data_IF_268707585996
#
_entry.id   IF_268707585996
#
_cell.length_a   1.000
_cell.length_b   1.000
_cell.length_c   1.000
_cell.angle_alpha   90.00
_cell.angle_beta   90.00
_cell.angle_gamma   90.00
#
_symmetry.space_group_name_H-M   'P 1'
#
loop_
_entity.id
_entity.type
_entity.pdbx_description
1 polymer ?
#
# COMPACT_ATOMS: atom_id res chain seq x y z
N UNK A 1 11.02 15.52 3.72
CA UNK A 1 9.85 14.43 2.87
C UNK A 1 8.68 14.40 3.31
N UNK A 2 7.69 14.61 2.25
CA UNK A 2 6.02 15.44 2.57
C UNK A 2 5.93 13.44 2.68
N UNK A 3 5.22 13.56 4.12
CA UNK A 3 4.36 12.03 4.13
C UNK A 3 2.65 12.07 3.50
N UNK A 4 2.13 11.83 2.38
CA UNK A 4 1.04 11.40 1.36
C UNK A 4 0.51 10.39 2.45
N UNK A 5 -1.15 10.62 2.32
CA UNK A 5 -1.96 10.12 3.39
C UNK A 5 -3.14 10.24 2.64
N UNK A 6 -3.49 8.72 2.30
CA UNK A 6 -4.96 8.34 1.79
C UNK A 6 -5.78 7.39 2.81
N UNK A 7 -6.92 7.38 2.91
CA UNK A 7 -7.25 6.39 3.44
C UNK A 7 -7.78 4.73 1.94
N UNK A 8 -7.71 3.74 2.42
CA UNK A 8 -7.64 2.40 1.48
C UNK A 8 -8.52 1.47 2.75
N UNK A 9 -9.27 1.05 1.58
CA UNK A 9 -10.30 -0.24 2.01
C UNK A 9 -9.44 -1.03 1.73
N UNK A 10 -10.03 -2.07 3.09
CA UNK A 10 -8.89 -3.75 2.60
C UNK A 10 -10.32 -4.62 1.93
N UNK A 11 -9.55 -5.51 0.73
CA UNK A 11 -10.48 -6.53 -0.26
C UNK A 11 -11.28 -7.65 0.31
N UNK A 12 -11.51 -8.40 0.02
CA UNK A 12 -12.30 -9.62 0.50
C UNK A 12 -11.15 -10.78 0.62
N UNK A 13 -9.91 -10.68 -0.07
CA UNK A 13 -8.68 -11.02 -0.29
C UNK A 13 -7.34 -10.86 1.04
N UNK A 14 -8.10 -10.00 1.48
CA UNK A 14 -6.65 -8.99 2.38
C UNK A 14 -6.06 -7.90 2.04
N UNK A 15 -6.11 -7.59 0.80
CA UNK A 15 -4.89 -6.63 -0.09
C UNK A 15 -5.83 -4.88 0.45
N UNK A 16 -3.98 -4.72 0.20
CA UNK A 16 -5.19 -2.88 0.12
C UNK A 16 -4.49 -2.15 -1.00
N UNK A 17 -5.33 -1.78 -2.05
CA UNK A 17 -5.08 -1.08 -3.07
C UNK A 17 -4.30 0.63 -2.53
N UNK A 18 -3.25 0.69 -3.53
CA UNK A 18 -2.85 2.04 -2.97
C UNK A 18 -3.76 2.61 -4.06
N UNK A 19 -4.20 4.13 -3.70
CA UNK A 19 -4.76 4.54 -4.72
C UNK A 19 -4.46 5.53 -5.64
N UNK A 20 -5.04 5.84 -6.19
CA UNK A 20 -4.40 6.48 -8.10
C UNK A 20 -3.93 7.80 -7.63
N UNK A 21 -4.75 8.58 -6.86
CA UNK A 21 -3.91 9.93 -6.36
C UNK A 21 -2.52 9.56 -5.76
N UNK A 22 -2.51 9.11 -5.33
CA UNK A 22 -1.01 8.51 -4.55
C UNK A 22 -0.34 8.06 -5.46
N UNK A 23 -0.22 7.02 -6.39
CA UNK A 23 0.38 6.34 -7.45
C UNK A 23 0.75 7.08 -8.72
N UNK A 24 -0.34 8.27 -8.76
CA UNK A 24 0.27 9.29 -9.66
C UNK A 24 1.26 10.25 -9.53
N UNK A 25 0.72 10.84 -7.54
CA UNK A 25 1.92 12.24 -7.35
C UNK A 25 3.17 11.38 -7.08
N UNK A 26 3.32 10.09 -6.83
CA UNK A 26 4.59 9.53 -6.56
C UNK A 26 5.44 9.10 -7.60
N UNK A 27 4.58 8.81 -8.57
CA UNK A 27 5.49 8.34 -10.34
C UNK A 27 5.44 6.80 -9.29
N UNK A 28 4.46 6.17 -9.11
CA UNK A 28 5.00 4.66 -8.29
C UNK A 28 4.34 3.51 -9.56
N UNK A 29 5.45 2.88 -9.90
CA UNK A 29 5.71 1.91 -11.03
C UNK A 29 5.57 0.46 -10.45
N UNK A 30 5.14 -0.09 -11.23
CA UNK A 30 5.24 -1.53 -10.78
C UNK A 30 6.78 -2.84 -10.90
N UNK A 31 6.46 -3.01 -9.84
CA UNK A 31 7.92 -3.66 -9.52
C UNK A 31 9.38 -2.78 -8.30
N UNK A 32 8.51 -1.32 -7.80
CA UNK A 32 8.96 -0.50 -6.90
C UNK A 32 8.90 -1.03 -5.52
N UNK A 33 10.22 -1.55 -4.86
CA UNK A 33 10.20 -1.32 -3.46
C UNK A 33 9.51 0.32 -2.64
N UNK A 34 8.63 -0.32 -1.70
CA UNK A 34 8.08 0.67 -0.98
C UNK A 34 8.12 1.01 0.51
N UNK A 35 8.32 1.90 1.44
CA UNK A 35 8.32 1.54 2.61
C UNK A 35 6.54 2.24 2.91
N UNK A 36 6.11 1.44 4.13
CA UNK A 36 4.72 1.50 4.26
C UNK A 36 4.48 1.58 5.74
N UNK A 37 3.88 2.39 6.60
CA UNK A 37 3.57 2.92 8.33
C UNK A 37 2.56 2.67 8.30
N UNK A 38 1.87 1.67 9.04
CA UNK A 38 0.36 1.64 9.01
C UNK A 38 0.47 2.30 10.51
N UNK A 39 -0.57 3.13 10.96
CA UNK A 39 -0.99 3.88 11.70
C UNK A 39 -2.45 3.81 12.06
N UNK A 40 -3.06 3.83 13.56
CA UNK A 40 -4.50 3.70 13.74
C UNK A 40 -4.15 3.23 15.51
N UNK A 41 -5.43 2.87 15.83
CA UNK A 41 -5.99 2.58 17.42
C UNK A 41 -6.13 1.26 17.03
N UNK A 42 -5.99 0.81 16.36
CA UNK A 42 -6.49 -0.86 16.45
C UNK A 42 -4.95 -1.40 15.20
N UNK A 43 -3.92 -1.01 15.59
CA UNK A 43 -2.23 -1.17 15.15
C UNK A 43 -2.72 -2.62 14.28
N UNK A 44 -3.16 -3.37 13.40
CA UNK A 44 -2.65 -4.75 13.10
C UNK A 44 -0.77 -4.24 13.51
N UNK A 45 -0.74 -5.52 14.35
CA UNK A 45 0.94 -5.78 14.44
C UNK A 45 1.65 -6.31 13.34
N UNK A 46 1.05 -6.49 12.07
CA UNK A 46 1.57 -7.28 11.10
C UNK A 46 1.07 -6.97 9.63
N UNK A 47 1.74 -6.33 8.33
CA UNK A 47 1.03 -6.37 7.27
C UNK A 47 1.45 -7.78 6.80
N UNK A 48 0.71 -8.69 6.15
CA UNK A 48 0.92 -9.78 5.17
C UNK A 48 1.37 -9.36 4.28
N UNK A 49 2.76 -9.03 3.47
CA UNK A 49 2.46 -9.13 2.06
C UNK A 49 2.87 -10.42 1.89
N UNK A 50 1.58 -10.90 0.42
CA UNK A 50 2.11 -12.17 -0.43
C UNK A 50 2.99 -11.21 -1.52
N UNK A 51 4.01 -12.50 -1.71
CA UNK A 51 4.87 -12.19 -2.99
C UNK A 51 3.44 -12.44 -4.69
N UNK A 52 3.45 -11.81 -5.10
CA UNK A 52 2.84 -12.08 -6.27
C UNK A 52 4.00 -12.51 -7.61
N UNK A 53 3.30 -13.87 -7.99
CA UNK A 53 4.48 -14.88 -8.51
C UNK A 53 4.46 -13.96 -9.81
N UNK A 54 3.73 -13.16 -10.16
CA UNK A 54 3.86 -11.65 -11.46
C UNK A 54 3.37 -11.10 -11.63
N UNK A 55 4.08 -9.68 -11.65
CA UNK A 55 4.10 -8.76 -12.24
C UNK A 55 3.96 -8.66 -13.47
N UNK A 56 3.09 -8.98 -14.16
CA UNK A 56 2.65 -8.45 -15.82
C UNK A 56 2.04 -7.66 -15.96
#
# INVERSE_FOLDING_TARGET
MALMRAFARVDEEGRISIPDNIRKEVDLKEGQLVEIKLSGPKKAQYVVIHKRESAR
#
